data_IF_709038309399
#
_entry.id   IF_709038309399
#
_cell.length_a   1.000
_cell.length_b   1.000
_cell.length_c   1.000
_cell.angle_alpha   90.00
_cell.angle_beta   90.00
_cell.angle_gamma   90.00
#
_symmetry.space_group_name_H-M   'P 1'
#
loop_
_entity.id
_entity.type
_entity.pdbx_description
1 polymer ?
#
# COMPACT_ATOMS: atom_id res chain seq x y z
N UNK A 1 -33.67 53.07 13.34
CA UNK A 1 -34.33 52.05 14.53
C UNK A 1 -33.59 50.88 14.51
N UNK A 2 -32.82 50.81 15.50
CA UNK A 2 -31.65 50.04 16.51
C UNK A 2 -32.29 48.97 16.85
N UNK A 3 -31.67 47.71 17.46
CA UNK A 3 -31.89 46.79 17.81
C UNK A 3 -32.09 45.53 16.84
N UNK A 4 -31.46 45.28 16.42
CA UNK A 4 -31.49 43.12 16.69
C UNK A 4 -30.10 42.46 16.55
N UNK A 5 -29.48 42.96 17.10
CA UNK A 5 -27.89 42.59 16.97
C UNK A 5 -27.40 42.17 18.30
N UNK A 6 -27.26 41.14 19.03
CA UNK A 6 -27.11 40.18 20.63
C UNK A 6 -27.71 38.93 21.00
N UNK A 7 -26.92 37.77 20.43
CA UNK A 7 -27.37 36.95 21.00
C UNK A 7 -26.57 35.57 20.22
N UNK A 8 -25.66 34.93 19.93
CA UNK A 8 -25.43 33.98 19.65
C UNK A 8 -23.70 33.45 19.50
N UNK A 9 -22.95 33.74 20.48
CA UNK A 9 -21.76 33.69 20.81
C UNK A 9 -21.69 33.24 22.24
N UNK A 10 -21.59 31.43 22.31
CA UNK A 10 -21.01 30.53 23.14
C UNK A 10 -21.39 29.06 23.10
N UNK A 11 -20.93 28.71 22.33
CA UNK A 11 -20.84 27.42 22.75
C UNK A 11 -19.95 26.26 21.50
N UNK A 12 -18.66 26.89 21.46
CA UNK A 12 -17.78 25.88 20.90
C UNK A 12 -16.52 26.07 21.65
N UNK A 13 -16.56 25.08 22.70
CA UNK A 13 -15.17 24.74 23.26
C UNK A 13 -15.26 23.80 23.85
N UNK A 14 -14.58 22.53 23.26
CA UNK A 14 -14.15 21.19 23.92
C UNK A 14 -13.83 20.19 22.38
N UNK A 15 -12.72 20.73 21.50
CA UNK A 15 -12.49 19.56 20.98
C UNK A 15 -11.19 19.67 21.25
N UNK A 16 -11.03 18.23 22.25
CA UNK A 16 -9.86 17.60 22.34
C UNK A 16 -8.35 18.02 21.80
N UNK A 17 -7.47 19.08 22.20
CA UNK A 17 -6.70 18.77 21.32
C UNK A 17 -5.06 17.41 22.10
N UNK A 18 -5.61 16.54 21.34
CA UNK A 18 -4.40 15.57 21.46
C UNK A 18 -3.07 15.79 21.28
N UNK A 19 -2.45 15.60 22.35
CA UNK A 19 -1.55 16.73 22.32
C UNK A 19 -0.52 15.46 21.49
N UNK A 20 -0.25 16.41 20.50
CA UNK A 20 1.12 16.16 19.14
C UNK A 20 2.34 15.68 19.60
N UNK A 21 2.49 15.93 20.96
CA UNK A 21 3.59 15.46 21.41
C UNK A 21 3.80 14.14 21.89
N UNK A 22 2.83 13.35 22.27
CA UNK A 22 3.08 12.00 22.62
C UNK A 22 2.49 10.76 21.48
N UNK A 23 1.74 11.44 20.20
CA UNK A 23 1.48 10.74 19.44
C UNK A 23 3.19 10.54 18.35
N UNK A 24 4.30 11.46 18.55
CA UNK A 24 5.22 11.43 17.89
C UNK A 24 6.23 11.03 18.72
N UNK A 25 6.25 10.54 19.72
CA UNK A 25 7.20 10.01 20.50
C UNK A 25 7.17 8.37 20.60
N UNK A 26 5.47 8.13 20.82
CA UNK A 26 5.13 6.91 20.48
C UNK A 26 5.36 6.17 19.15
N UNK A 27 5.36 6.47 17.85
CA UNK A 27 6.04 6.19 16.73
C UNK A 27 7.38 6.41 16.52
N UNK A 28 8.27 6.87 17.08
CA UNK A 28 9.37 6.95 17.41
C UNK A 28 9.97 5.44 17.75
N UNK A 29 9.28 5.13 18.71
CA UNK A 29 9.22 4.24 20.08
C UNK A 29 9.06 2.46 19.00
N UNK A 30 8.59 2.81 18.07
CA UNK A 30 8.22 1.66 17.00
C UNK A 30 8.78 1.71 16.03
N UNK A 31 9.39 2.77 15.88
CA UNK A 31 10.78 2.88 14.40
C UNK A 31 12.53 2.26 15.59
N UNK A 32 11.87 2.46 16.57
CA UNK A 32 13.13 2.34 16.96
C UNK A 32 12.99 0.48 17.34
N UNK A 33 12.09 -0.08 17.70
CA UNK A 33 11.82 -1.46 17.64
C UNK A 33 11.99 -2.41 16.51
N UNK A 34 11.29 -1.31 15.35
CA UNK A 34 11.63 -2.38 14.38
C UNK A 34 13.25 -2.29 13.22
N UNK A 35 13.84 -0.78 13.47
CA UNK A 35 15.49 -0.81 13.13
C UNK A 35 16.46 -2.21 12.96
N UNK A 36 16.36 -2.51 13.89
CA UNK A 36 16.71 -3.89 14.01
C UNK A 36 16.56 -5.11 13.21
N UNK A 37 15.25 -5.26 12.75
CA UNK A 37 14.58 -6.33 12.29
C UNK A 37 14.93 -6.39 10.69
N UNK A 38 15.10 -7.82 10.91
CA UNK A 38 15.15 -7.98 9.25
C UNK A 38 13.55 -7.90 8.61
N UNK A 39 13.61 -7.99 7.34
CA UNK A 39 11.79 -7.76 6.84
C UNK A 39 10.97 -8.76 7.05
N UNK A 40 11.59 -9.75 7.66
CA UNK A 40 10.57 -11.14 7.80
C UNK A 40 9.90 -10.84 9.22
N UNK A 41 10.97 -10.39 10.38
CA UNK A 41 10.85 -10.28 11.53
C UNK A 41 9.85 -8.57 11.63
N UNK A 42 10.00 -7.92 11.02
CA UNK A 42 9.21 -6.57 10.64
C UNK A 42 7.47 -7.18 10.32
N UNK A 43 7.24 -8.19 9.38
CA UNK A 43 6.29 -8.59 9.19
C UNK A 43 5.51 -9.29 10.25
N UNK A 44 6.51 -10.40 10.91
CA UNK A 44 5.98 -11.24 12.13
C UNK A 44 5.36 -10.31 13.33
N UNK A 45 6.46 -8.48 13.62
CA UNK A 45 6.19 -7.93 14.44
C UNK A 45 4.62 -7.10 14.28
N UNK A 46 4.36 -6.93 12.90
CA UNK A 46 2.84 -6.44 12.88
C UNK A 46 1.89 -7.12 13.11
N UNK A 47 2.15 -8.55 12.58
CA UNK A 47 0.77 -9.68 12.20
C UNK A 47 0.81 -10.00 13.91
N UNK A 48 1.82 -9.77 15.02
CA UNK A 48 1.71 -10.16 16.08
C UNK A 48 0.93 -8.46 16.91
N UNK A 49 1.48 -7.61 16.78
CA UNK A 49 0.27 -6.83 16.92
C UNK A 49 -0.61 -5.77 16.91
N UNK A 50 -0.87 -6.00 15.75
CA UNK A 50 -2.42 -6.12 14.44
C UNK A 50 -3.37 -6.64 14.41
N UNK A 51 -2.95 -8.01 14.43
CA UNK A 51 -3.62 -9.17 14.33
C UNK A 51 -4.24 -8.93 12.79
N UNK A 52 -6.05 -9.19 12.75
CA UNK A 52 -6.80 -9.03 11.93
C UNK A 52 -6.81 -7.62 11.19
N UNK A 53 -5.91 -6.29 12.16
CA UNK A 53 -6.21 -5.30 11.54
C UNK A 53 -4.86 -5.39 10.88
N UNK A 54 -4.13 -5.97 10.60
CA UNK A 54 -2.84 -6.07 9.73
C UNK A 54 -3.51 -6.14 8.24
N UNK A 55 -2.35 -5.86 7.01
CA UNK A 55 -2.63 -6.53 5.54
C UNK A 55 -1.53 -6.13 5.15
N UNK A 56 -1.00 -6.89 3.82
CA UNK A 56 -0.75 -6.32 2.64
C UNK A 56 -0.73 -5.81 1.66
N UNK A 57 0.09 -5.16 0.91
CA UNK A 57 -0.86 -4.74 -0.19
C UNK A 57 0.42 -5.15 -1.96
N UNK A 58 -0.06 -5.19 -2.65
CA UNK A 58 1.11 -6.09 -3.39
C UNK A 58 0.66 -5.07 -4.65
N UNK A 59 0.78 -5.04 -5.62
CA UNK A 59 1.01 -4.35 -7.13
C UNK A 59 1.52 -6.03 -8.29
N UNK A 60 1.46 -6.78 -7.55
CA UNK A 60 2.23 -7.49 -8.81
C UNK A 60 2.74 -8.02 -9.45
N UNK A 61 4.13 -6.19 -9.37
CA UNK A 61 5.67 -6.40 -10.23
C UNK A 61 6.42 -7.08 -10.32
N UNK A 62 7.42 -7.08 -10.74
CA UNK A 62 8.32 -7.67 -10.73
C UNK A 62 8.96 -7.90 -8.80
N UNK A 63 9.03 -7.28 -7.57
CA UNK A 63 9.67 -7.89 -6.83
C UNK A 63 8.88 -7.92 -5.75
N UNK A 64 7.04 -7.97 -6.19
CA UNK A 64 6.41 -8.39 -5.25
C UNK A 64 6.28 -9.62 -4.75
N UNK A 65 6.56 -10.95 -5.42
CA UNK A 65 6.68 -12.13 -5.01
C UNK A 65 7.41 -12.13 -3.92
N UNK A 66 9.02 -11.39 -3.36
CA UNK A 66 10.09 -11.09 -2.21
C UNK A 66 8.71 -10.96 -1.43
N UNK A 67 8.81 -10.08 -1.09
CA UNK A 67 7.68 -9.72 0.24
C UNK A 67 6.54 -10.67 0.50
N UNK A 68 5.87 -11.40 -0.61
CA UNK A 68 4.87 -12.22 -0.33
C UNK A 68 4.99 -13.97 -0.18
N UNK A 69 6.46 -13.85 -0.72
CA UNK A 69 7.23 -15.21 -0.32
C UNK A 69 7.48 -14.91 1.13
N UNK A 70 8.07 -13.77 1.39
CA UNK A 70 8.54 -13.83 3.45
C UNK A 70 6.88 -14.00 4.00
N UNK A 71 5.97 -13.07 3.57
CA UNK A 71 4.60 -13.44 4.24
C UNK A 71 4.13 -14.79 4.34
N UNK A 72 4.24 -15.43 3.18
CA UNK A 72 3.50 -16.97 3.14
C UNK A 72 4.23 -17.73 4.12
N UNK A 73 5.65 -17.22 4.78
CA UNK A 73 6.33 -18.71 5.42
C UNK A 73 6.44 -17.87 6.83
N UNK A 74 5.21 -17.00 7.29
CA UNK A 74 4.95 -16.80 8.87
C UNK A 74 4.22 -17.29 9.24
N UNK A 75 4.27 -17.90 10.51
CA UNK A 75 2.97 -18.20 11.10
C UNK A 75 1.75 -17.53 11.51
N UNK A 76 0.77 -18.10 10.69
CA UNK A 76 -0.62 -17.32 10.53
C UNK A 76 -0.34 -16.31 9.27
N UNK A 77 1.09 -16.02 8.22
CA UNK A 77 0.83 -15.13 7.44
C UNK A 77 -0.04 -15.78 6.30
N UNK A 78 -0.75 -16.70 6.04
CA UNK A 78 -2.01 -17.12 5.17
C UNK A 78 -3.22 -16.23 5.39
N UNK A 79 -3.17 -16.35 6.97
CA UNK A 79 -4.61 -15.36 7.08
C UNK A 79 -4.84 -14.07 6.87
N UNK A 80 -3.30 -13.28 6.70
CA UNK A 80 -3.10 -11.36 6.30
C UNK A 80 -3.96 -11.10 5.02
N UNK A 81 -5.00 -10.63 4.97
CA UNK A 81 -5.17 -10.17 3.88
C UNK A 81 -4.32 -9.51 2.73
N UNK A 82 -4.38 -9.96 1.57
CA UNK A 82 -2.90 -9.08 0.58
C UNK A 82 -4.03 -9.07 -0.14
N UNK A 83 -4.33 -7.05 -0.63
CA UNK A 83 -4.69 -6.26 -1.05
C UNK A 83 -4.15 -5.72 -2.67
N UNK A 84 -5.09 -6.13 -3.67
CA UNK A 84 -3.94 -6.23 -4.92
C UNK A 84 -4.91 -4.91 -5.48
N UNK A 85 -4.62 -3.40 -6.11
CA UNK A 85 -5.38 -2.83 -6.20
C UNK A 85 -5.31 -3.15 -8.44
N UNK A 86 -6.44 -3.54 -8.76
CA UNK A 86 -7.08 -3.96 -10.12
C UNK A 86 -7.37 -3.20 -10.74
N UNK A 87 -6.56 -1.90 -11.52
CA UNK A 87 -7.58 -0.36 -12.38
C UNK A 87 -8.18 -1.12 -13.34
N UNK A 88 -7.97 -2.87 -13.72
CA UNK A 88 -7.88 -3.08 -15.21
C UNK A 88 -7.71 -2.77 -16.30
N UNK A 89 -6.10 -2.24 -16.54
CA UNK A 89 -5.93 -1.62 -17.61
C UNK A 89 -4.28 -2.43 -17.55
N UNK A 90 -4.02 -3.73 -16.67
CA UNK A 90 -3.06 -4.36 -16.31
C UNK A 90 -2.59 -4.96 -17.22
N UNK A 91 -1.25 -5.51 -17.83
CA UNK A 91 -1.44 -6.29 -18.68
C UNK A 91 -1.47 -8.22 -18.52
N UNK A 92 -1.93 -8.88 -19.54
CA UNK A 92 -2.54 -10.13 -19.15
C UNK A 92 -1.40 -10.93 -18.84
N UNK A 93 -0.06 -10.30 -18.37
CA UNK A 93 0.82 -11.19 -18.22
C UNK A 93 0.95 -10.77 -16.51
N UNK A 94 0.62 -9.79 -16.58
CA UNK A 94 0.56 -9.33 -14.65
C UNK A 94 -0.91 -10.48 -14.19
N UNK A 95 -1.85 -10.22 -14.51
CA UNK A 95 -2.85 -11.22 -14.39
C UNK A 95 -2.26 -12.49 -14.02
N UNK A 96 -2.02 -13.16 -14.97
CA UNK A 96 -1.27 -14.32 -15.19
C UNK A 96 -0.54 -14.66 -14.24
N UNK A 97 0.99 -13.98 -13.73
CA UNK A 97 1.61 -13.96 -13.05
C UNK A 97 0.78 -13.88 -11.49
N UNK A 98 0.37 -13.14 -11.86
CA UNK A 98 -0.32 -12.82 -10.20
C UNK A 98 -1.44 -13.91 -9.63
N UNK A 99 -2.28 -14.95 -10.55
CA UNK A 99 -3.12 -16.07 -10.19
C UNK A 99 -1.47 -17.24 -10.09
N UNK A 100 -0.72 -17.24 -10.71
CA UNK A 100 0.38 -18.12 -10.70
C UNK A 100 1.21 -18.40 -9.19
N UNK A 101 1.48 -16.85 -8.87
CA UNK A 101 2.04 -16.61 -7.67
C UNK A 101 1.23 -16.96 -6.05
N UNK A 102 -0.52 -16.28 -6.55
CA UNK A 102 -1.11 -16.40 -5.70
C UNK A 102 -1.57 -18.03 -5.25
N UNK A 103 -1.18 -18.67 -6.18
CA UNK A 103 -1.49 -20.46 -5.93
C UNK A 103 -0.12 -21.17 -5.44
N UNK A 104 0.64 -20.70 -5.96
CA UNK A 104 1.80 -21.17 -5.44
C UNK A 104 2.53 -20.89 -3.82
N UNK A 105 2.14 -19.96 -3.28
CA UNK A 105 2.11 -19.13 -2.15
C UNK A 105 0.92 -19.18 -1.17
N UNK A 106 0.16 -19.76 -1.85
CA UNK A 106 -1.74 -19.70 -1.02
C UNK A 106 -2.02 -18.79 -0.58
N UNK A 107 -1.70 -17.27 -0.81
CA UNK A 107 -2.07 -16.08 -0.47
C UNK A 107 -3.27 -15.97 -0.46
N UNK A 108 -4.07 -15.08 0.82
CA UNK A 108 -5.83 -15.00 0.94
C UNK A 108 -5.29 -13.35 -0.09
N UNK A 109 -6.39 -13.19 -1.57
CA UNK A 109 -5.86 -12.39 -2.68
C UNK A 109 -7.11 -11.62 -1.79
N UNK A 110 -7.67 -10.01 -1.86
CA UNK A 110 -8.56 -9.36 -2.08
C UNK A 110 -8.47 -8.54 -2.94
N UNK A 111 -8.69 -8.54 -4.23
CA UNK A 111 -9.05 -7.91 -5.33
C UNK A 111 -9.66 -6.12 -4.89
N UNK A 112 -9.05 -6.23 -4.98
CA UNK A 112 -9.58 -3.57 -4.52
C UNK A 112 -9.97 -3.18 -6.34
N UNK A 113 -11.34 -2.89 -6.62
CA UNK A 113 -11.39 -2.16 -7.87
C UNK A 113 -12.05 -1.22 -7.64
N UNK A 114 -12.20 -0.33 -8.24
CA UNK A 114 -13.06 0.83 -8.68
C UNK A 114 -14.32 0.48 -8.94
N UNK A 115 -15.86 0.87 -8.40
CA UNK A 115 -17.11 0.39 -8.75
C UNK A 115 -17.66 0.59 -10.14
N UNK A 116 -17.25 1.60 -10.55
CA UNK A 116 -17.20 2.10 -11.95
C UNK A 116 -16.20 1.16 -13.05
N UNK A 117 -16.66 0.54 -13.98
CA UNK A 117 -15.56 -0.54 -15.05
C UNK A 117 -14.85 0.30 -15.89
N UNK A 118 -13.36 0.10 -16.47
CA UNK A 118 -12.88 0.92 -17.48
C UNK A 118 -13.95 1.48 -18.73
N UNK A 119 -14.50 0.64 -19.37
CA UNK A 119 -15.15 0.52 -20.40
C UNK A 119 -16.28 2.12 -19.99
N UNK A 120 -16.85 2.05 -19.29
CA UNK A 120 -17.94 3.09 -18.77
C UNK A 120 -17.28 4.48 -18.08
N UNK A 121 -15.85 4.42 -17.71
CA UNK A 121 -14.98 5.56 -17.26
C UNK A 121 -14.79 6.07 -18.65
N UNK A 122 -14.33 5.35 -19.92
CA UNK A 122 -13.74 5.67 -20.56
C UNK A 122 -14.61 6.88 -21.68
N UNK A 123 -16.08 6.12 -21.65
CA UNK A 123 -17.02 6.92 -22.11
C UNK A 123 -17.71 7.95 -21.45
N UNK A 124 -17.31 7.85 -19.94
CA UNK A 124 -17.92 9.39 -19.52
C UNK A 124 -16.55 10.63 -19.44
N UNK A 125 -15.55 10.23 -19.09
CA UNK A 125 -14.36 10.71 -18.92
C UNK A 125 -12.97 10.90 -19.85
N UNK A 126 -13.45 9.90 -21.05
CA UNK A 126 -12.08 10.04 -21.82
C UNK A 126 -11.22 9.09 -20.89
N UNK A 127 -10.14 8.69 -21.43
CA UNK A 127 -8.97 7.86 -21.55
C UNK A 127 -8.28 9.75 -20.94
N UNK A 128 -7.95 9.73 -19.56
CA UNK A 128 -7.53 10.75 -18.66
C UNK A 128 -6.20 10.46 -18.35
N UNK A 129 -5.46 9.52 -19.08
CA UNK A 129 -4.00 9.71 -18.99
C UNK A 129 -3.35 10.22 -20.17
N UNK A 130 -3.91 10.13 -21.28
CA UNK A 130 -3.94 10.18 -22.50
C UNK A 130 -3.95 11.95 -22.66
N UNK A 131 -4.60 12.60 -21.41
CA UNK A 131 -5.02 14.24 -21.75
C UNK A 131 -3.60 15.11 -21.65
N UNK A 132 -2.63 14.45 -21.03
CA UNK A 132 -1.83 15.29 -20.71
C UNK A 132 -1.42 16.11 -19.69
N UNK A 133 -2.76 16.51 -19.11
CA UNK A 133 -2.77 17.16 -17.96
C UNK A 133 -2.97 16.49 -16.24
N UNK A 134 -2.42 17.38 -15.62
CA UNK A 134 -1.56 16.60 -14.15
C UNK A 134 -3.06 16.50 -13.44
N UNK A 135 -4.10 17.47 -13.93
CA UNK A 135 -5.22 17.30 -12.84
C UNK A 135 -6.20 16.14 -13.03
N UNK A 136 -6.02 15.61 -14.54
CA UNK A 136 -6.68 14.25 -15.67
C UNK A 136 -5.88 12.97 -14.61
N UNK A 137 -4.43 13.56 -14.87
CA UNK A 137 -4.09 12.25 -14.17
C UNK A 137 -4.01 11.72 -12.61
N UNK A 138 -4.01 12.80 -11.69
CA UNK A 138 -4.63 12.99 -10.94
C UNK A 138 -5.99 12.51 -10.44
N UNK A 139 -6.74 12.50 -10.76
CA UNK A 139 -8.53 12.27 -11.24
C UNK A 139 -8.43 10.97 -11.39
N UNK A 140 -7.48 9.95 -12.81
CA UNK A 140 -7.06 8.69 -12.74
C UNK A 140 -6.92 7.94 -11.83
N UNK A 141 -5.35 8.45 -11.23
CA UNK A 141 -4.96 7.86 -9.99
C UNK A 141 -5.83 8.27 -8.54
N UNK A 142 -6.64 8.87 -8.27
CA UNK A 142 -7.35 8.66 -7.33
C UNK A 142 -8.86 7.63 -7.38
N UNK A 143 -9.28 7.87 -8.73
CA UNK A 143 -10.35 6.48 -9.07
C UNK A 143 -9.84 5.30 -9.23
N UNK A 144 -8.66 5.22 -9.48
CA UNK A 144 -8.62 3.70 -10.01
C UNK A 144 -7.13 2.92 -8.87
N UNK A 145 -6.73 3.45 -8.12
CA UNK A 145 -5.98 3.51 -7.27
C UNK A 145 -6.09 3.76 -5.74
N UNK A 146 -6.18 5.08 -5.38
CA UNK A 146 -6.68 5.44 -3.97
C UNK A 146 -7.78 5.04 -3.44
N UNK A 147 -8.80 5.21 -3.91
CA UNK A 147 -10.26 5.31 -3.57
C UNK A 147 -10.04 3.45 -3.43
N UNK A 148 -9.92 2.77 -4.34
CA UNK A 148 -10.35 1.39 -3.99
C UNK A 148 -9.39 1.00 -3.46
N UNK A 149 -8.27 1.22 -2.95
CA UNK A 149 -7.33 0.75 -2.03
C UNK A 149 -7.84 0.87 -0.68
N UNK A 150 -8.67 2.54 -0.03
CA UNK A 150 -8.77 3.20 0.87
C UNK A 150 -10.56 2.13 1.12
N UNK A 151 -10.62 1.93 0.46
CA UNK A 151 -12.20 1.27 0.98
C UNK A 151 -12.16 -0.06 0.83
N UNK A 152 -11.12 -0.82 0.28
CA UNK A 152 -10.60 -2.34 0.64
C UNK A 152 -10.46 -2.37 1.97
N UNK A 153 -9.22 -1.17 2.15
CA UNK A 153 -8.68 -1.18 3.64
C UNK A 153 -9.66 -1.18 4.76
N UNK A 154 -10.57 -0.01 4.57
CA UNK A 154 -11.73 0.35 5.33
C UNK A 154 -12.45 -0.82 6.19
N UNK A 155 -12.70 -1.55 4.26
CA UNK A 155 -13.63 -3.19 4.72
C UNK A 155 -12.60 -3.96 5.55
N UNK A 156 -11.97 -3.65 5.63
CA UNK A 156 -10.85 -4.72 6.36
C UNK A 156 -10.82 -4.16 7.69
N UNK A 157 -10.92 -3.06 8.33
CA UNK A 157 -10.86 -2.47 9.01
C UNK A 157 -9.14 -2.39 9.67
N UNK A 158 -8.39 -2.38 8.45
CA UNK A 158 -6.62 -2.55 8.40
C UNK A 158 -6.39 -0.87 9.60
N UNK A 159 -5.23 -1.68 10.22
CA UNK A 159 -4.63 -0.16 11.05
C UNK A 159 -2.88 -0.41 10.91
N UNK A 160 -2.76 -1.48 10.15
CA UNK A 160 -0.97 -1.13 9.46
C UNK A 160 -1.27 -2.17 8.24
N UNK A 161 -0.34 -1.19 7.16
CA UNK A 161 -0.47 -2.09 6.38
C UNK A 161 1.05 -2.40 5.57
N UNK A 162 1.17 -3.78 5.15
CA UNK A 162 2.42 -4.09 4.27
C UNK A 162 2.89 -3.47 2.90
N UNK A 163 4.10 -2.84 2.45
CA UNK A 163 4.29 -2.56 1.20
C UNK A 163 5.61 -3.05 0.62
N UNK A 164 5.98 -3.60 -0.58
CA UNK A 164 7.18 -3.91 -1.12
C UNK A 164 7.71 -2.69 -1.43
N UNK A 165 7.90 -1.31 -1.09
CA UNK A 165 8.62 0.17 -1.10
C UNK A 165 9.80 0.17 -0.48
N UNK A 166 11.07 0.42 -1.78
CA UNK A 166 12.06 0.70 -1.34
C UNK A 166 12.74 2.05 -1.65
N UNK A 167 13.35 2.48 -0.88
CA UNK A 167 14.32 3.88 -1.32
C UNK A 167 14.81 3.93 -2.04
N UNK A 168 15.29 3.06 -2.92
CA UNK A 168 16.37 3.04 -4.06
C UNK A 168 15.37 3.50 -5.36
N UNK A 169 13.63 3.03 -5.35
CA UNK A 169 12.95 2.81 -6.53
C UNK A 169 12.62 4.29 -7.27
N UNK A 170 12.68 5.21 -6.61
CA UNK A 170 12.25 6.79 -7.17
C UNK A 170 13.03 7.90 -5.95
N UNK A 171 13.07 9.45 -6.30
CA UNK A 171 13.93 10.36 -5.30
C UNK A 171 12.19 10.48 -4.54
N UNK A 172 11.10 10.70 -4.93
CA UNK A 172 10.61 10.93 -3.43
C UNK A 172 10.17 10.19 -2.39
N UNK A 173 10.69 8.31 -2.64
CA UNK A 173 11.15 7.43 -2.00
C UNK A 173 12.03 7.72 -0.81
N UNK A 174 12.82 8.42 -1.34
CA UNK A 174 14.32 8.50 -0.31
C UNK A 174 13.68 9.21 0.98
N UNK A 175 12.86 10.15 1.27
CA UNK A 175 12.63 10.48 2.55
C UNK A 175 11.85 9.48 3.50
N UNK A 176 11.32 8.40 2.91
CA UNK A 176 10.61 7.27 3.65
C UNK A 176 11.16 6.57 4.48
N UNK A 177 10.71 6.19 5.66
CA UNK A 177 10.87 5.49 6.43
C UNK A 177 10.47 4.62 6.98
N UNK A 178 10.58 3.41 7.53
CA UNK A 178 10.50 2.08 7.62
C UNK A 178 9.11 2.02 7.99
N UNK A 179 8.64 2.63 8.80
CA UNK A 179 7.04 2.99 9.49
C UNK A 179 6.57 4.56 9.41
N UNK A 180 5.93 4.81 8.20
CA UNK A 180 4.85 6.06 8.27
C UNK A 180 3.11 6.09 8.65
N UNK A 181 3.23 7.35 9.83
CA UNK A 181 1.70 7.24 9.46
C UNK A 181 1.12 7.72 8.14
N UNK A 182 -0.11 7.10 7.73
CA UNK A 182 -0.34 7.50 6.35
C UNK A 182 -2.19 7.94 6.77
N UNK A 183 -2.44 8.61 6.98
CA UNK A 183 -3.93 9.49 7.41
C UNK A 183 -3.54 8.71 9.07
N UNK A 184 -5.02 8.08 8.99
CA UNK A 184 -5.46 7.34 10.40
C UNK A 184 -4.31 5.68 10.16
N UNK A 185 -3.28 5.73 9.72
CA UNK A 185 -2.62 3.83 9.85
C UNK A 185 -1.67 4.05 9.49
N UNK A 186 -0.62 3.33 9.97
CA UNK A 186 0.58 2.55 9.71
C UNK A 186 0.42 2.11 8.61
N UNK A 187 1.99 2.90 7.22
CA UNK A 187 2.51 1.85 6.56
C UNK A 187 3.78 1.69 6.91
N UNK A 188 3.83 0.04 7.10
CA UNK A 188 5.26 -0.54 7.01
C UNK A 188 5.86 -1.28 5.72
N UNK A 189 7.00 -0.54 5.67
CA UNK A 189 8.04 -0.92 4.46
C UNK A 189 9.11 -1.81 4.64
N UNK A 190 9.09 -3.07 5.22
CA UNK A 190 10.08 -4.33 5.56
C UNK A 190 11.43 -4.07 4.55
N UNK A 191 10.91 -4.50 3.40
CA UNK A 191 12.08 -3.84 2.26
C UNK A 191 12.87 -2.79 1.80
N UNK A 192 12.66 -1.89 2.78
CA UNK A 192 12.91 -0.08 2.45
C UNK A 192 14.67 0.33 1.87
N UNK A 193 14.93 -0.46 2.85
CA UNK A 193 16.65 -0.32 2.67
C UNK A 193 17.12 -1.74 1.58
N UNK A 194 16.44 -2.25 1.08
CA UNK A 194 16.96 -3.27 0.56
C UNK A 194 17.36 -2.58 -1.09
N UNK A 195 18.30 -3.28 -1.77
CA UNK A 195 18.60 -3.12 -3.28
C UNK A 195 18.04 -3.89 -3.72
N UNK A 196 18.30 -3.26 -5.43
CA UNK A 196 17.72 -4.63 -6.72
C UNK A 196 18.67 -5.51 -6.53
N UNK A 197 19.92 -5.70 -5.79
CA UNK A 197 21.00 -7.07 -5.37
C UNK A 197 20.28 -7.85 -4.68
N UNK A 198 19.29 -7.34 -3.69
CA UNK A 198 19.58 -8.26 -2.14
C UNK A 198 18.00 -8.97 -2.70
N UNK A 199 17.15 -7.91 -3.47
CA UNK A 199 16.27 -8.64 -4.25
C UNK A 199 16.29 -10.03 -5.48
N UNK A 200 16.95 -9.63 -6.08
CA UNK A 200 17.45 -10.97 -6.75
C UNK A 200 17.82 -12.16 -5.95
N UNK A 201 18.96 -11.96 -5.46
CA UNK A 201 19.62 -12.95 -4.47
C UNK A 201 18.16 -13.60 -4.01
N UNK A 202 17.24 -13.08 -3.35
CA UNK A 202 16.17 -13.67 -2.57
C UNK A 202 15.50 -14.82 -3.48
N UNK A 203 15.30 -13.87 -4.81
CA UNK A 203 14.59 -14.61 -5.19
C UNK A 203 15.03 -15.86 -6.12
N UNK A 204 16.53 -16.03 -6.40
CA UNK A 204 17.39 -17.00 -6.81
C UNK A 204 17.45 -17.97 -5.50
N UNK A 205 17.84 -17.65 -4.27
CA UNK A 205 17.65 -18.54 -3.26
C UNK A 205 16.12 -19.44 -3.17
N UNK A 206 14.78 -18.60 -3.13
CA UNK A 206 13.79 -19.03 -3.26
C UNK A 206 13.25 -19.54 -4.47
N UNK A 207 14.05 -19.68 -5.01
CA UNK A 207 13.40 -20.15 -6.28
C UNK A 207 12.23 -19.32 -6.92
N UNK A 208 12.22 -17.94 -6.71
CA UNK A 208 10.90 -17.16 -7.02
C UNK A 208 10.50 -16.78 -8.86
N UNK A 209 9.28 -16.91 -9.08
CA UNK A 209 9.25 -16.24 -11.02
C UNK A 209 9.83 -15.17 -10.59
N UNK A 210 10.19 -14.87 -11.87
CA UNK A 210 10.28 -13.29 -12.11
C UNK A 210 8.94 -13.04 -13.02
N UNK A 211 8.48 -11.82 -13.11
CA UNK A 211 7.38 -11.54 -14.04
C UNK A 211 8.08 -11.90 -15.46
N UNK A 212 6.99 -11.94 -16.02
CA UNK A 212 7.03 -12.08 -17.82
C UNK A 212 7.74 -10.76 -18.34
N UNK A 213 6.96 -9.85 -17.90
CA UNK A 213 7.36 -8.51 -18.86
C UNK A 213 9.29 -8.13 -18.08
N UNK A 214 9.74 -8.56 -17.42
CA UNK A 214 10.86 -8.08 -16.92
C UNK A 214 12.09 -8.06 -17.78
N UNK A 215 12.02 -9.31 -18.99
CA UNK A 215 12.94 -8.92 -19.44
C UNK A 215 12.50 -8.10 -21.26
N UNK A 216 11.27 -7.31 -20.91
CA UNK A 216 11.34 -6.72 -21.90
C UNK A 216 10.71 -5.03 -21.14
N UNK A 217 11.88 -5.20 -20.33
CA UNK A 217 12.25 -3.89 -19.66
C UNK A 217 10.64 -2.85 -19.12
N UNK A 218 9.75 -3.85 -18.44
CA UNK A 218 9.05 -3.46 -17.87
C UNK A 218 9.58 -3.01 -16.40
N UNK A 219 9.64 -1.59 -16.28
CA UNK A 219 9.88 -1.11 -15.20
C UNK A 219 8.88 -0.55 -13.80
N UNK A 220 9.54 -0.94 -12.77
CA UNK A 220 8.93 -1.18 -11.37
C UNK A 220 8.10 0.11 -11.18
N UNK A 221 7.84 1.50 -11.94
CA UNK A 221 7.41 2.56 -11.90
C UNK A 221 6.25 2.35 -12.64
N UNK A 222 6.25 1.11 -13.68
CA UNK A 222 4.65 1.86 -14.73
C UNK A 222 3.34 0.68 -14.32
N UNK A 223 3.43 0.21 -12.96
CA UNK A 223 2.06 -0.51 -12.68
C UNK A 223 1.40 0.20 -11.32
#
# INVERSE_FOLDING_TARGET
MDNIRQGTRQMISTADSVDSGTVDSGLETLRAQLQPLEPQQCLQWALDRFGPGFAMTTSFGIQSSVLLHMLSCLPGGDSVPVIWVDTGYLPAETYRSAQSLRQRLGTRLVVAQSSMSPARREALHGRLWESGREEDMDLYLRLRKVEPLEDALNRGSVRCWASGVRRGQTDLRRSMTLLDPIRDRLSLRPLLHWTNRDVFYYMQEHDLPQHPLFDQGLSLIHI
#
